data_IF_493320239240
#
_entry.id   IF_493320239240
#
_cell.length_a   1.000
_cell.length_b   1.000
_cell.length_c   1.000
_cell.angle_alpha   90.00
_cell.angle_beta   90.00
_cell.angle_gamma   90.00
#
_symmetry.space_group_name_H-M   'P 1'
#
loop_
_entity.id
_entity.type
_entity.pdbx_description
1 polymer ?
#
# COMPACT_ATOMS: atom_id res chain seq x y z
N UNK A 1 8.17 -29.31 -5.72
CA UNK A 1 8.10 -28.16 -7.07
C UNK A 1 6.92 -27.47 -6.01
N UNK A 2 7.99 -26.28 -5.77
CA UNK A 2 7.68 -25.15 -5.15
C UNK A 2 7.10 -24.37 -5.64
N UNK A 3 5.67 -24.41 -5.95
CA UNK A 3 4.34 -23.26 -6.31
C UNK A 3 5.23 -21.85 -6.01
N UNK A 4 5.24 -21.37 -6.75
CA UNK A 4 5.38 -19.58 -6.79
C UNK A 4 4.74 -19.36 -6.70
N UNK A 5 4.14 -18.33 -5.34
CA UNK A 5 2.96 -17.38 -4.81
C UNK A 5 3.20 -16.33 -6.12
N UNK A 6 1.57 -15.98 -6.20
CA UNK A 6 1.28 -14.77 -7.10
C UNK A 6 2.13 -13.59 -7.10
N UNK A 7 2.84 -13.05 -5.99
CA UNK A 7 3.55 -11.95 -5.80
C UNK A 7 4.67 -12.22 -6.04
N UNK A 8 5.31 -13.80 -5.69
CA UNK A 8 6.99 -13.55 -6.47
C UNK A 8 7.18 -13.75 -7.70
N UNK A 9 6.04 -13.63 -8.81
CA UNK A 9 6.03 -13.43 -10.08
C UNK A 9 5.54 -12.19 -10.30
N UNK A 10 5.28 -11.40 -9.52
CA UNK A 10 4.76 -9.99 -9.93
C UNK A 10 6.37 -8.85 -9.78
N UNK A 11 7.03 -10.04 -8.50
CA UNK A 11 8.33 -8.69 -8.97
C UNK A 11 9.41 -9.14 -9.46
N UNK A 12 9.50 -10.72 -10.08
CA UNK A 12 10.37 -11.36 -11.34
C UNK A 12 10.14 -10.11 -12.65
N UNK A 13 8.74 -10.30 -13.18
CA UNK A 13 8.22 -9.74 -14.02
C UNK A 13 8.33 -8.33 -14.07
N UNK A 14 8.80 -7.47 -12.68
CA UNK A 14 8.79 -6.21 -12.75
C UNK A 14 10.51 -5.82 -12.52
N UNK A 15 11.08 -7.21 -12.27
CA UNK A 15 13.06 -6.90 -12.39
C UNK A 15 12.83 -6.98 -13.65
N UNK A 16 12.49 -8.23 -14.24
CA UNK A 16 12.67 -7.88 -16.05
C UNK A 16 12.56 -6.86 -16.71
N UNK A 17 11.23 -5.68 -16.50
CA UNK A 17 10.84 -5.09 -17.21
C UNK A 17 11.32 -3.80 -17.32
N UNK A 18 11.56 -3.72 -15.73
CA UNK A 18 12.27 -2.47 -14.97
C UNK A 18 13.76 -2.53 -14.24
N UNK A 19 14.63 -1.96 -14.65
CA UNK A 19 16.05 -2.16 -13.69
C UNK A 19 15.84 -0.98 -12.66
N UNK A 20 14.78 -0.48 -12.20
CA UNK A 20 14.62 0.33 -11.25
C UNK A 20 15.08 -0.21 -9.84
N UNK A 21 14.19 -1.87 -9.74
CA UNK A 21 14.04 -2.48 -8.39
C UNK A 21 15.52 -2.72 -8.09
N UNK A 22 16.23 -2.96 -9.04
CA UNK A 22 17.94 -3.78 -8.73
C UNK A 22 18.55 -2.53 -8.08
N UNK A 23 18.37 -1.04 -8.31
CA UNK A 23 19.05 -0.02 -7.44
C UNK A 23 18.06 0.38 -6.17
N UNK A 24 17.37 -0.38 -5.45
CA UNK A 24 17.22 -0.23 -3.79
C UNK A 24 18.34 0.51 -3.12
N UNK A 25 18.45 1.23 -2.75
CA UNK A 25 19.17 1.69 -1.25
C UNK A 25 19.24 0.28 -0.08
N UNK A 26 20.41 -0.14 -0.12
CA UNK A 26 20.63 -1.26 0.57
C UNK A 26 19.80 -2.58 0.75
N UNK A 27 19.23 -3.25 -0.02
CA UNK A 27 18.21 -4.02 -0.41
C UNK A 27 18.44 -4.91 -1.40
N UNK A 28 19.10 -6.09 -1.32
CA UNK A 28 19.57 -7.11 -2.50
C UNK A 28 17.92 -7.73 -2.52
N UNK A 29 17.93 -8.15 -3.73
CA UNK A 29 17.34 -8.87 -4.43
C UNK A 29 16.64 -10.05 -3.91
N UNK A 30 17.54 -11.01 -2.87
CA UNK A 30 17.28 -12.27 -2.11
C UNK A 30 16.73 -11.34 -0.99
N UNK A 31 16.81 -10.84 -0.59
CA UNK A 31 16.62 -10.18 0.33
C UNK A 31 15.38 -9.42 0.26
N UNK A 32 14.70 -9.21 -0.52
CA UNK A 32 13.52 -8.19 -0.89
C UNK A 32 12.64 -9.76 -1.34
N UNK A 33 13.06 -11.14 -1.48
CA UNK A 33 12.22 -11.84 -1.77
C UNK A 33 11.62 -12.23 -0.82
N UNK A 34 12.86 -12.54 0.51
CA UNK A 34 12.60 -13.70 1.72
C UNK A 34 11.71 -12.64 2.76
N UNK A 35 11.97 -10.96 2.52
CA UNK A 35 10.92 -10.27 3.00
C UNK A 35 9.27 -10.24 2.69
N UNK A 36 9.12 -10.13 1.58
CA UNK A 36 7.88 -10.27 0.79
C UNK A 36 7.22 -11.70 1.40
N UNK A 37 7.84 -13.16 1.19
CA UNK A 37 7.79 -13.98 2.30
C UNK A 37 7.15 -13.81 3.11
N UNK A 38 8.02 -13.50 4.10
CA UNK A 38 7.98 -13.57 6.28
C UNK A 38 6.04 -12.17 5.91
N UNK A 39 6.40 -11.26 5.26
CA UNK A 39 5.18 -10.57 5.50
C UNK A 39 3.94 -11.05 4.83
N UNK A 40 4.31 -12.19 3.72
CA UNK A 40 2.65 -13.26 3.29
C UNK A 40 2.87 -14.07 4.55
N UNK A 41 3.70 -14.28 5.03
CA UNK A 41 3.28 -15.77 6.37
C UNK A 41 3.27 -14.66 7.45
N UNK A 42 3.29 -13.37 7.64
CA UNK A 42 3.08 -12.87 8.91
C UNK A 42 1.28 -12.26 8.44
N UNK A 43 0.61 -12.29 7.24
CA UNK A 43 -0.62 -12.34 7.36
C UNK A 43 -1.71 -13.84 7.81
N UNK A 44 -0.45 -14.92 8.03
CA UNK A 44 -1.32 -15.95 7.98
C UNK A 44 -1.39 -16.77 9.45
N UNK A 45 -0.47 -16.05 10.28
CA UNK A 45 -0.12 -16.22 11.72
C UNK A 45 -0.30 -14.62 12.80
N UNK A 46 -1.73 -14.93 13.36
CA UNK A 46 -2.66 -13.63 13.97
C UNK A 46 -1.91 -13.37 15.33
N UNK A 47 -0.41 -13.34 15.75
CA UNK A 47 0.56 -12.84 17.19
C UNK A 47 1.72 -12.84 16.93
N UNK A 48 2.27 -12.17 15.24
CA UNK A 48 3.42 -11.86 15.40
C UNK A 48 3.83 -10.37 15.13
N UNK A 49 4.66 -9.53 16.22
CA UNK A 49 5.03 -8.27 16.18
C UNK A 49 6.01 -7.82 14.52
N UNK A 50 5.25 -6.69 14.53
CA UNK A 50 5.46 -5.86 12.88
C UNK A 50 7.21 -5.42 13.30
N UNK A 51 7.61 -5.70 12.56
CA UNK A 51 9.62 -5.63 12.32
C UNK A 51 9.61 -4.85 11.06
N UNK A 52 10.96 -3.99 11.11
CA UNK A 52 11.42 -3.47 10.00
C UNK A 52 11.64 -4.13 8.61
N UNK A 53 11.73 -5.50 8.65
CA UNK A 53 11.82 -6.15 7.38
C UNK A 53 10.09 -5.92 6.75
N UNK A 54 9.14 -6.31 7.44
CA UNK A 54 7.62 -5.90 7.31
C UNK A 54 7.40 -4.41 6.28
N UNK A 55 8.41 -3.75 7.27
CA UNK A 55 7.57 -2.33 6.80
C UNK A 55 8.23 -2.08 5.08
N UNK A 56 9.40 -2.75 5.11
CA UNK A 56 10.22 -2.55 4.03
C UNK A 56 9.45 -3.48 2.79
N UNK A 57 9.31 -5.17 3.13
CA UNK A 57 8.66 -5.51 2.18
C UNK A 57 7.20 -5.06 1.90
N UNK A 58 6.83 -4.28 3.04
CA UNK A 58 5.35 -3.03 2.49
C UNK A 58 5.40 -2.10 1.45
N UNK A 59 6.75 -1.46 1.26
CA UNK A 59 7.55 -0.87 0.72
C UNK A 59 7.28 -1.28 -0.67
N UNK A 60 8.42 -1.96 -0.75
CA UNK A 60 8.30 -3.02 -2.20
C UNK A 60 6.93 -3.23 -2.83
N UNK A 61 5.74 -4.13 -2.20
CA UNK A 61 4.77 -3.43 -2.45
C UNK A 61 4.08 -2.94 -3.00
N UNK A 62 4.16 -1.28 -2.33
CA UNK A 62 3.85 0.01 -3.21
C UNK A 62 4.36 0.00 -4.64
N UNK A 63 5.48 -0.19 -4.65
CA UNK A 63 6.33 0.10 -5.70
C UNK A 63 5.84 -0.71 -6.94
N UNK A 64 5.72 -2.11 -6.31
CA UNK A 64 5.02 -3.24 -7.47
C UNK A 64 3.50 -2.82 -8.15
N UNK A 65 3.00 -2.17 -7.27
CA UNK A 65 1.25 -1.73 -7.21
C UNK A 65 1.52 0.08 -8.21
N UNK A 66 2.69 0.45 -8.09
CA UNK A 66 2.61 1.90 -8.43
C UNK A 66 2.99 1.13 -10.53
N UNK A 67 4.05 0.47 -10.38
CA UNK A 67 4.30 0.03 -11.60
C UNK A 67 3.03 -0.65 -12.70
N UNK A 68 2.29 -1.84 -11.89
CA UNK A 68 0.68 -2.19 -12.23
C UNK A 68 -0.04 -0.96 -12.57
N UNK A 69 -0.12 -0.22 -11.81
CA UNK A 69 -0.96 1.25 -12.29
C UNK A 69 -0.56 2.05 -13.25
N UNK A 70 0.96 2.44 -13.36
CA UNK A 70 1.75 2.89 -15.13
C UNK A 70 1.49 2.07 -15.85
N UNK A 71 1.37 0.56 -15.79
CA UNK A 71 1.03 0.11 -16.92
C UNK A 71 -0.03 0.23 -17.43
N UNK A 72 -1.32 -0.43 -16.58
CA UNK A 72 -2.47 0.26 -16.69
C UNK A 72 -2.98 1.32 -17.44
N UNK A 73 -2.34 2.66 -17.04
CA UNK A 73 -1.92 3.88 -17.82
C UNK A 73 -1.66 3.81 -19.21
N UNK A 74 -0.62 3.23 -19.33
CA UNK A 74 0.35 2.96 -20.47
C UNK A 74 -0.95 2.01 -21.47
N UNK A 75 -1.30 0.98 -21.06
CA UNK A 75 -2.39 0.49 -21.68
C UNK A 75 -4.03 0.87 -22.31
N UNK A 76 -3.97 2.63 -21.74
CA UNK A 76 -4.92 3.18 -21.80
C UNK A 76 -6.08 2.52 -20.99
N UNK A 77 -6.10 1.83 -20.23
CA UNK A 77 -6.69 1.16 -18.66
C UNK A 77 -6.92 2.41 -17.70
N UNK A 78 -8.50 3.11 -17.72
CA UNK A 78 -8.47 3.57 -16.34
C UNK A 78 -7.75 3.60 -14.92
N UNK A 79 -7.00 4.31 -15.19
CA UNK A 79 -6.12 4.92 -13.96
C UNK A 79 -6.49 6.23 -13.77
N UNK A 80 -7.26 6.14 -12.73
CA UNK A 80 -8.40 7.60 -12.55
C UNK A 80 -6.85 8.81 -12.03
N UNK A 81 -7.47 10.18 -11.76
CA UNK A 81 -6.69 11.31 -11.72
C UNK A 81 -5.86 11.47 -9.97
N UNK A 82 -5.83 10.42 -9.61
CA UNK A 82 -4.96 9.93 -8.30
C UNK A 82 -3.47 9.52 -8.49
N UNK A 83 -3.39 9.15 -9.37
CA UNK A 83 -2.07 8.03 -10.29
C UNK A 83 -1.33 9.37 -11.07
N UNK A 84 -0.95 10.22 -10.52
CA UNK A 84 -0.04 11.68 -10.56
C UNK A 84 1.74 11.36 -10.83
N UNK A 85 1.97 10.27 -10.78
CA UNK A 85 3.53 10.37 -10.68
C UNK A 85 3.69 9.93 -12.32
N UNK A 86 5.17 10.23 -12.57
CA UNK A 86 6.01 10.10 -14.18
C UNK A 86 6.40 8.56 -13.95
N UNK A 87 7.13 7.90 -12.96
CA UNK A 87 7.93 6.95 -12.92
C UNK A 87 7.21 6.11 -11.82
N UNK A 88 7.02 5.04 -12.12
CA UNK A 88 6.80 3.93 -10.65
C UNK A 88 8.59 4.23 -9.18
N UNK A 89 9.45 4.87 -10.48
CA UNK A 89 10.76 4.80 -9.48
C UNK A 89 10.26 6.13 -8.77
N UNK A 90 9.70 6.91 -9.37
CA UNK A 90 9.34 8.29 -7.97
C UNK A 90 8.71 7.70 -6.78
N UNK A 91 8.18 6.48 -6.73
CA UNK A 91 7.46 5.99 -5.67
C UNK A 91 8.46 5.61 -4.91
N UNK A 92 9.56 4.82 -5.15
CA UNK A 92 10.76 4.24 -5.02
C UNK A 92 11.76 5.33 -4.01
N UNK A 93 11.46 6.16 -4.93
CA UNK A 93 12.73 7.32 -4.71
C UNK A 93 12.00 8.13 -3.18
N UNK A 94 10.81 8.17 -3.12
CA UNK A 94 10.03 9.25 -2.16
C UNK A 94 9.99 8.21 -1.15
N UNK A 95 9.64 6.70 -1.00
CA UNK A 95 9.78 5.75 0.13
C UNK A 95 10.89 5.29 0.53
N UNK A 96 12.19 5.96 -0.04
CA UNK A 96 14.00 5.32 0.42
C UNK A 96 14.32 6.94 0.65
N UNK A 97 13.61 7.66 0.46
CA UNK A 97 14.94 9.29 0.96
C UNK A 97 14.15 9.32 2.29
N UNK A 98 15.27 9.59 3.07
CA UNK A 98 14.58 10.60 4.28
C UNK A 98 13.86 11.80 4.19
N UNK A 99 12.86 12.00 5.16
CA UNK A 99 11.84 12.77 5.19
C UNK A 99 11.00 13.20 4.07
N UNK A 100 11.13 12.06 2.68
CA UNK A 100 9.80 12.22 1.42
C UNK A 100 9.11 10.76 2.21
N UNK A 101 7.89 11.64 1.90
CA UNK A 101 6.39 10.94 1.82
C UNK A 101 6.07 10.58 0.71
N UNK A 102 4.93 10.10 0.47
CA UNK A 102 3.77 9.40 -0.79
C UNK A 102 2.72 10.77 -0.07
N UNK A 103 2.58 11.35 -1.58
CA UNK A 103 1.17 11.70 -1.42
C UNK A 103 0.09 11.28 -0.54
N UNK A 104 -0.83 11.56 0.38
CA UNK A 104 -1.65 10.79 0.57
C UNK A 104 -2.66 10.41 0.08
N UNK A 105 -3.23 10.93 -1.12
CA UNK A 105 -4.29 10.19 -2.37
C UNK A 105 -3.16 8.89 -3.15
N UNK A 106 -2.17 9.60 -3.57
CA UNK A 106 -1.09 8.43 -4.09
C UNK A 106 -1.41 7.01 -3.34
N UNK A 107 -0.93 7.17 -1.81
CA UNK A 107 -0.36 6.81 -0.80
C UNK A 107 -1.86 5.44 -0.45
N UNK A 108 -2.75 5.79 -0.06
CA UNK A 108 -4.04 5.56 0.01
C UNK A 108 -4.79 4.55 -1.31
N UNK A 109 -4.30 5.22 -2.46
CA UNK A 109 -5.07 4.43 -3.51
C UNK A 109 -4.28 3.46 -3.58
N UNK A 110 -2.88 3.09 -3.56
CA UNK A 110 -1.98 2.33 -3.68
C UNK A 110 -2.22 1.15 -2.50
N UNK A 111 -2.56 1.27 -1.47
CA UNK A 111 -2.60 0.41 -0.14
C UNK A 111 -4.09 0.03 -0.26
N UNK A 112 -5.22 0.57 -0.56
CA UNK A 112 -6.40 -0.14 -1.37
C UNK A 112 -6.22 -0.92 -1.95
N UNK A 113 -5.25 -1.04 -3.39
CA UNK A 113 -5.42 -1.53 -4.48
C UNK A 113 -4.73 -3.11 -3.90
N UNK A 114 -3.30 -2.88 -3.05
CA UNK A 114 -2.41 -3.85 -2.60
C UNK A 114 -3.26 -5.25 -1.74
N UNK A 115 -4.10 -4.31 -0.64
CA UNK A 115 -4.89 -4.81 0.58
C UNK A 115 -6.53 -5.35 0.22
N UNK A 116 -7.28 -5.62 -1.15
CA UNK A 116 -8.11 -5.61 -2.01
C UNK A 116 -9.26 -5.37 -0.93
N UNK A 117 -8.74 -3.83 0.13
CA UNK A 117 -9.85 -3.45 0.80
C UNK A 117 -10.30 -2.12 0.32
N UNK A 118 -11.90 -1.66 0.44
CA UNK A 118 -11.93 0.17 0.50
C UNK A 118 -11.73 0.45 1.89
N UNK A 119 -11.04 1.78 1.61
CA UNK A 119 -10.45 2.71 2.65
C UNK A 119 -11.42 3.92 3.01
N UNK A 120 -12.02 4.10 4.07
CA UNK A 120 -13.15 5.40 4.23
C UNK A 120 -12.38 5.83 5.55
N UNK A 121 -11.28 6.89 5.05
CA UNK A 121 -10.72 8.28 5.52
C UNK A 121 -11.97 9.45 6.13
N UNK A 122 -12.38 9.35 7.45
CA UNK A 122 -13.09 10.04 7.89
C UNK A 122 -11.99 11.43 8.47
N UNK A 123 -11.87 12.66 8.07
CA UNK A 123 -11.68 13.71 8.11
C UNK A 123 -12.44 14.44 9.23
N UNK A 124 -12.32 14.58 10.65
CA UNK A 124 -12.62 15.09 11.81
C UNK A 124 -11.59 16.28 12.11
N UNK A 125 -11.03 17.18 11.18
CA UNK A 125 -10.00 18.10 11.65
C UNK A 125 -10.38 19.26 11.58
N UNK A 126 -11.62 19.92 10.58
CA UNK A 126 -12.60 20.53 10.85
C UNK A 126 -13.97 20.33 11.72
N UNK A 127 -13.49 21.18 12.90
CA UNK A 127 -14.98 21.36 13.90
C UNK A 127 -16.32 21.62 13.08
N UNK A 128 -16.37 21.09 12.11
CA UNK A 128 -17.83 21.06 11.27
C UNK A 128 -19.10 19.94 11.49
N UNK A 129 -20.19 20.47 11.08
CA UNK A 129 -21.32 19.20 11.79
C UNK A 129 -21.33 17.44 10.80
N UNK A 130 -20.14 17.94 10.11
CA UNK A 130 -19.95 16.74 9.51
C UNK A 130 -18.89 16.44 8.70
N UNK A 131 -18.00 14.85 9.50
CA UNK A 131 -16.71 15.08 8.86
C UNK A 131 -16.58 14.82 7.20
N UNK A 132 -15.92 15.48 6.21
CA UNK A 132 -15.34 15.02 5.06
C UNK A 132 -15.03 13.45 4.96
N UNK A 133 -15.38 12.53 4.00
CA UNK A 133 -15.42 11.08 3.72
C UNK A 133 -14.45 11.68 2.56
N UNK A 134 -12.98 10.61 2.34
CA UNK A 134 -11.95 10.43 1.28
C UNK A 134 -12.58 9.16 1.44
N UNK A 135 -12.78 8.46 0.38
CA UNK A 135 -12.69 6.91 0.19
C UNK A 135 -11.89 6.88 -0.91
N UNK A 136 -11.24 5.55 -0.99
CA UNK A 136 -10.42 5.20 -1.55
C UNK A 136 -11.12 3.37 -1.42
N UNK A 137 -10.94 3.20 -3.39
CA UNK A 137 -12.05 1.97 -3.64
C UNK A 137 -10.82 0.78 -4.62
N UNK A 138 -10.81 -0.64 -3.59
CA UNK A 138 -10.21 -1.68 -4.42
C UNK A 138 -11.18 -2.21 -5.32
N UNK A 139 -12.47 -2.39 -5.00
CA UNK A 139 -13.04 -2.63 -6.20
C UNK A 139 -14.51 -2.48 -5.76
N UNK A 140 -15.83 -2.68 -6.21
CA UNK A 140 -17.37 -2.43 -6.79
C UNK A 140 -17.90 -3.30 -4.85
N UNK A 141 -17.41 -4.01 -4.53
CA UNK A 141 -17.52 -4.80 -3.38
C UNK A 141 -16.80 -5.82 -2.23
N UNK A 142 -15.14 -4.42 -2.52
CA UNK A 142 -14.41 -5.19 -1.43
C UNK A 142 -15.16 -4.69 0.16
N UNK A 143 -14.62 -5.08 1.15
CA UNK A 143 -14.63 -5.01 2.64
C UNK A 143 -14.06 -3.66 2.74
N UNK A 144 -14.65 -2.80 3.60
CA UNK A 144 -14.29 -1.83 3.75
C UNK A 144 -13.50 -1.38 5.18
N UNK A 145 -12.36 -0.56 5.28
CA UNK A 145 -11.32 -0.17 7.04
C UNK A 145 -11.84 1.25 6.87
N UNK A 146 -12.29 1.73 8.00
CA UNK A 146 -12.69 2.98 8.36
C UNK A 146 -11.41 3.53 8.99
N UNK A 147 -10.72 4.34 8.63
CA UNK A 147 -9.99 5.38 9.59
C UNK A 147 -10.52 7.04 10.01
N UNK A 148 -9.73 7.41 11.08
CA UNK A 148 -10.28 8.61 11.59
C UNK A 148 -9.31 9.64 11.76
N UNK A 149 -9.11 10.73 10.89
CA UNK A 149 -7.93 12.10 11.23
C UNK A 149 -8.73 12.67 11.83
N UNK A 150 -7.72 12.85 13.14
CA UNK A 150 -7.77 13.80 14.25
C UNK A 150 -6.71 14.63 14.26
N UNK A 151 -6.93 15.77 13.72
CA UNK A 151 -5.77 17.04 14.12
C UNK A 151 -4.60 16.66 12.82
N UNK A 152 -3.29 16.79 13.22
CA UNK A 152 -2.18 16.94 12.14
C UNK A 152 -1.66 15.60 12.47
N UNK A 153 -1.74 14.33 13.13
CA UNK A 153 -1.08 13.29 13.53
C UNK A 153 -1.72 12.13 12.17
N UNK A 154 -0.98 11.31 12.06
CA UNK A 154 -1.24 9.89 11.13
C UNK A 154 -2.78 9.68 11.81
N UNK A 155 -3.59 9.04 10.97
CA UNK A 155 -4.99 8.63 10.82
C UNK A 155 -4.92 7.64 11.72
N UNK A 156 -6.35 7.66 12.71
CA UNK A 156 -6.51 5.83 13.55
C UNK A 156 -7.32 5.34 13.07
N UNK A 157 -7.05 3.38 12.82
CA UNK A 157 -7.99 2.88 12.85
C UNK A 157 -9.70 3.09 13.64
N UNK A 158 -10.27 2.90 13.13
CA UNK A 158 -11.70 2.66 13.74
C UNK A 158 -11.94 1.26 13.49
N UNK A 159 -12.19 0.70 14.79
CA UNK A 159 -13.00 -0.34 15.12
C UNK A 159 -13.95 -0.39 15.97
N UNK A 160 -14.98 -1.39 15.82
CA UNK A 160 -16.23 -1.63 16.22
C UNK A 160 -15.82 -1.78 17.27
N UNK A 161 -15.86 -1.33 19.17
CA UNK A 161 -16.04 -2.11 19.88
C UNK A 161 -17.89 -2.46 20.05
N UNK A 162 -18.07 -3.69 19.98
CA UNK A 162 -19.57 -3.72 20.39
C UNK A 162 -19.66 -3.29 21.96
N UNK A 163 -20.45 -2.92 22.46
CA UNK A 163 -21.79 -2.60 23.23
C UNK A 163 -21.43 -3.44 24.39
N UNK A 164 -20.52 -4.18 25.44
CA UNK A 164 -21.17 -5.68 25.90
C UNK A 164 -22.25 -5.76 26.66
N UNK A 165 -23.24 -6.92 25.62
CA UNK A 165 -24.61 -6.70 26.16
C UNK A 165 -24.67 -7.38 27.30
N UNK A 166 -25.39 -6.54 28.62
CA UNK A 166 -25.66 -6.74 29.78
C UNK A 166 -26.18 -8.09 29.56
#
# INVERSE_FOLDING_TARGET
MFGATPKSTRLENAILECDFMRKWPGLSMETMRQELKQLFDLSSNSCSTISDSHTRAFEVMLVLEAKRAYDERLAGLFCGDWFNVDSPRDVMTNLTEPGRYLEPTLMWNLISRISAVSIDLLDCRQLSEAPEVYRFSSSKNSPTITWLQLGATSPLPLFYIPDDIE
#
